data_IF_450507632603
#
_entry.id   IF_450507632603
#
_cell.length_a   1.000
_cell.length_b   1.000
_cell.length_c   1.000
_cell.angle_alpha   90.00
_cell.angle_beta   90.00
_cell.angle_gamma   90.00
#
_symmetry.space_group_name_H-M   'P 1'
#
loop_
_entity.id
_entity.type
_entity.pdbx_description
1 polymer ?
#
# COMPACT_ATOMS: atom_id res chain seq x y z
N UNK A 1 0.31 14.87 32.43
CA UNK A 1 0.61 14.31 31.15
C UNK A 1 -0.41 14.40 30.09
N UNK A 2 0.11 14.90 29.41
CA UNK A 2 -0.85 15.50 28.27
C UNK A 2 -0.36 14.58 26.78
N UNK A 3 -1.24 13.76 26.08
CA UNK A 3 -0.42 13.24 24.74
C UNK A 3 -1.41 13.36 23.97
N UNK A 4 -0.61 14.06 23.06
CA UNK A 4 -0.72 14.38 21.67
C UNK A 4 -1.51 13.21 20.94
N UNK A 5 -2.59 12.98 20.84
CA UNK A 5 -3.56 11.86 19.90
C UNK A 5 -2.63 11.75 18.34
N UNK A 6 -2.39 12.50 18.02
CA UNK A 6 -1.66 12.87 16.49
C UNK A 6 -0.55 12.25 16.77
N UNK A 7 0.43 12.34 17.53
CA UNK A 7 1.88 12.38 17.98
C UNK A 7 1.77 10.27 18.08
N UNK A 8 0.86 10.16 19.11
CA UNK A 8 0.54 9.08 19.71
C UNK A 8 0.24 8.22 18.64
N UNK A 9 -0.56 8.63 17.61
CA UNK A 9 -0.96 7.53 16.51
C UNK A 9 -0.41 7.31 14.99
N UNK A 10 0.72 8.53 14.96
CA UNK A 10 1.59 8.24 14.01
C UNK A 10 2.78 7.12 14.49
N UNK A 11 3.54 7.51 15.79
CA UNK A 11 4.27 6.69 16.81
C UNK A 11 3.51 5.21 16.38
N UNK A 12 2.47 4.79 16.35
CA UNK A 12 1.71 3.85 16.44
C UNK A 12 2.14 3.14 15.22
N UNK A 13 1.63 3.80 14.43
CA UNK A 13 1.72 3.66 12.54
C UNK A 13 3.18 3.32 11.99
N UNK A 14 3.94 4.08 12.54
CA UNK A 14 5.45 3.92 12.15
C UNK A 14 6.00 2.91 12.71
N UNK A 15 5.52 2.51 14.15
CA UNK A 15 6.26 1.39 14.84
C UNK A 15 5.91 -0.25 14.27
N UNK A 16 4.39 0.33 13.65
CA UNK A 16 3.77 -1.09 13.58
C UNK A 16 4.58 -2.41 12.72
N UNK A 17 4.74 -3.96 12.38
CA UNK A 17 5.64 -4.27 11.89
C UNK A 17 4.71 -4.90 10.04
N UNK A 18 4.07 -3.97 9.77
CA UNK A 18 3.66 -3.97 8.60
C UNK A 18 3.54 -2.19 7.41
N UNK A 19 3.32 -2.77 6.69
CA UNK A 19 3.30 -1.35 6.09
C UNK A 19 2.13 -0.38 6.10
N UNK A 20 2.46 0.62 5.30
CA UNK A 20 1.26 0.85 5.39
C UNK A 20 1.50 2.53 4.53
N UNK A 21 0.25 2.47 3.75
CA UNK A 21 0.49 4.13 2.86
C UNK A 21 -1.01 4.32 2.68
N UNK A 22 -1.00 5.66 2.25
CA UNK A 22 -2.49 6.91 2.06
C UNK A 22 -2.45 7.52 1.18
N UNK A 23 -3.48 6.99 0.35
CA UNK A 23 -3.99 7.96 -1.22
C UNK A 23 -4.62 8.45 -1.31
N UNK A 24 -4.82 9.81 -1.63
CA UNK A 24 -5.78 10.76 -1.82
C UNK A 24 -6.57 10.15 -2.89
N UNK A 25 -8.07 10.87 -3.25
CA UNK A 25 -8.62 10.87 -4.07
C UNK A 25 -8.15 10.55 -6.07
N UNK A 26 -7.14 11.06 -6.54
CA UNK A 26 -5.91 10.93 -7.69
C UNK A 26 -5.18 9.66 -7.15
N UNK A 27 -5.25 8.97 -6.43
CA UNK A 27 -3.97 7.97 -5.70
C UNK A 27 -2.68 8.51 -6.22
N UNK A 28 -2.59 9.47 -5.60
CA UNK A 28 -1.29 10.28 -5.39
C UNK A 28 -0.98 9.83 -3.47
N UNK A 29 0.16 9.50 -3.13
CA UNK A 29 0.93 8.75 -1.67
C UNK A 29 0.84 10.47 -0.79
N UNK A 30 0.14 10.49 0.29
CA UNK A 30 0.04 11.77 1.06
C UNK A 30 0.62 11.33 2.28
N UNK A 31 0.85 9.95 2.52
CA UNK A 31 1.36 9.42 4.01
C UNK A 31 2.12 7.99 3.20
N UNK A 32 3.13 7.43 3.84
CA UNK A 32 3.94 6.65 3.88
C UNK A 32 4.67 5.85 5.42
N UNK A 33 4.73 5.03 5.58
CA UNK A 33 5.24 4.73 7.32
C UNK A 33 6.24 4.13 6.91
N UNK A 34 6.92 4.08 8.17
CA UNK A 34 8.61 3.52 8.11
C UNK A 34 8.36 1.59 7.82
N UNK A 35 7.29 1.31 8.19
CA UNK A 35 7.51 0.02 8.12
C UNK A 35 6.91 -0.48 6.46
N UNK A 36 6.50 0.23 5.66
CA UNK A 36 6.14 0.37 4.55
C UNK A 36 8.33 0.94 4.11
N UNK A 37 8.87 1.68 4.31
CA UNK A 37 9.94 1.74 4.04
C UNK A 37 11.18 0.50 4.03
N UNK A 38 10.85 -0.46 5.45
CA UNK A 38 11.33 -1.38 6.10
C UNK A 38 10.81 -2.24 4.82
N UNK A 39 9.82 -2.80 3.96
CA UNK A 39 9.44 -3.42 3.07
C UNK A 39 9.77 -3.26 1.96
N UNK A 40 9.70 -2.54 1.30
CA UNK A 40 9.77 -2.00 0.07
C UNK A 40 11.31 -1.24 0.04
N UNK A 41 12.37 -0.71 0.64
CA UNK A 41 13.38 0.33 0.31
C UNK A 41 12.70 1.17 0.31
N UNK A 42 12.07 2.24 -0.01
CA UNK A 42 11.90 3.29 -0.67
C UNK A 42 11.02 4.03 0.87
N UNK A 43 11.93 5.09 0.69
CA UNK A 43 11.99 5.96 1.91
C UNK A 43 10.33 6.92 1.51
N UNK A 44 9.42 7.53 2.72
CA UNK A 44 8.74 8.43 2.54
C UNK A 44 8.72 9.99 1.88
N UNK A 45 9.91 10.42 1.95
CA UNK A 45 10.73 11.41 0.94
C UNK A 45 10.62 11.06 -0.24
N UNK A 46 11.15 9.67 -0.66
CA UNK A 46 11.30 9.03 -2.12
C UNK A 46 9.52 9.15 -2.41
N UNK A 47 8.56 8.85 -1.33
CA UNK A 47 6.91 7.86 -2.11
C UNK A 47 6.14 9.44 -2.05
N UNK A 48 6.19 10.13 -1.06
CA UNK A 48 4.75 10.63 -0.80
C UNK A 48 4.89 12.12 -1.79
N UNK A 49 4.18 12.54 -2.30
CA UNK A 49 4.00 13.20 -3.89
C UNK A 49 3.41 12.37 -4.96
N UNK A 50 3.71 11.50 -5.27
CA UNK A 50 3.97 10.41 -6.26
C UNK A 50 2.87 10.01 -6.26
N UNK A 51 2.05 9.86 -7.77
CA UNK A 51 1.09 8.64 -8.00
C UNK A 51 1.47 7.09 -7.63
N UNK A 52 0.84 6.70 -6.93
CA UNK A 52 1.21 5.26 -6.90
C UNK A 52 1.71 4.02 -7.51
N UNK A 53 0.96 4.49 -9.02
CA UNK A 53 1.29 4.15 -9.83
C UNK A 53 2.30 4.59 -11.08
N UNK A 54 3.13 5.21 -10.28
CA UNK A 54 4.53 6.07 -11.03
C UNK A 54 5.56 5.59 -9.77
N UNK A 55 5.06 4.81 -8.90
CA UNK A 55 5.81 5.09 -7.62
C UNK A 55 6.82 3.75 -7.78
N UNK A 56 7.03 2.91 -8.57
CA UNK A 56 8.04 1.77 -8.51
C UNK A 56 7.64 0.32 -8.18
N UNK A 57 6.26 0.75 -7.33
CA UNK A 57 5.70 -0.60 -6.72
C UNK A 57 5.57 -1.75 -7.48
N UNK A 58 4.79 -1.36 -8.26
CA UNK A 58 4.55 -2.08 -9.92
C UNK A 58 3.69 -3.41 -9.44
N UNK A 59 2.80 -3.22 -8.44
CA UNK A 59 2.19 -4.69 -7.92
C UNK A 59 1.99 -5.47 -9.39
N UNK A 60 1.83 -6.90 -9.17
CA UNK A 60 1.27 -8.02 -9.74
C UNK A 60 0.17 -8.89 -8.99
N UNK A 61 -0.61 -9.30 -9.59
CA UNK A 61 -1.18 -10.78 -8.85
C UNK A 61 -0.88 -11.88 -8.88
N UNK A 62 -0.77 -13.01 -8.39
CA UNK A 62 -1.00 -14.50 -8.48
C UNK A 62 -0.49 -15.09 -10.00
N UNK A 63 -1.11 -14.43 -11.03
CA UNK A 63 -1.31 -14.55 -12.37
C UNK A 63 -0.05 -13.84 -13.16
N UNK A 64 0.55 -13.00 -12.39
CA UNK A 64 1.79 -12.27 -13.62
C UNK A 64 1.09 -10.95 -13.73
N UNK A 65 -0.24 -10.50 -13.61
CA UNK A 65 -0.99 -9.75 -14.36
C UNK A 65 -0.35 -8.62 -13.78
N UNK A 66 -0.07 -7.55 -14.09
CA UNK A 66 0.23 -5.84 -13.91
C UNK A 66 -1.31 -5.36 -13.40
N UNK A 67 -1.07 -4.90 -12.25
CA UNK A 67 -2.71 -4.12 -11.63
C UNK A 67 -2.29 -3.01 -11.50
N UNK A 68 -1.49 -1.76 -11.70
CA UNK A 68 -1.14 -0.63 -11.30
C UNK A 68 -1.90 0.41 -12.18
N UNK A 69 -2.23 0.14 -13.46
CA UNK A 69 -2.80 0.89 -14.05
C UNK A 69 -4.16 0.79 -14.26
N UNK A 70 -5.20 -1.02 -14.46
CA UNK A 70 -6.28 -1.28 -14.85
C UNK A 70 -7.15 -1.77 -13.93
N UNK A 71 -6.29 -2.42 -12.98
CA UNK A 71 -6.84 -3.32 -11.85
C UNK A 71 -6.57 -2.98 -10.43
N UNK A 72 -6.02 -2.00 -10.42
CA UNK A 72 -5.30 -1.64 -9.07
C UNK A 72 -6.51 -1.82 -7.68
N UNK A 73 -6.39 -2.41 -6.75
CA UNK A 73 -7.35 -2.34 -5.90
C UNK A 73 -7.69 -1.22 -5.20
N UNK A 74 -6.65 -1.06 -4.57
CA UNK A 74 -6.55 0.73 -4.08
C UNK A 74 -7.79 1.54 -4.43
N UNK A 75 -7.65 1.82 -6.71
CA UNK A 75 -8.21 2.33 -7.09
C UNK A 75 -10.05 2.37 -7.11
N UNK A 76 -10.11 0.83 -7.46
CA UNK A 76 -11.46 -0.17 -6.69
C UNK A 76 -12.06 0.48 -5.86
N UNK A 77 -11.17 0.23 -4.15
CA UNK A 77 -11.63 0.55 -3.48
C UNK A 77 -12.29 2.62 -3.45
N UNK A 78 -11.29 3.66 -3.65
CA UNK A 78 -11.83 4.33 -3.53
C UNK A 78 -12.96 4.71 -4.51
N UNK A 79 -13.13 4.21 -5.79
CA UNK A 79 -14.41 4.09 -6.45
C UNK A 79 -15.50 3.52 -5.62
N UNK A 80 -15.77 2.53 -5.43
CA UNK A 80 -16.83 1.79 -4.72
C UNK A 80 -17.13 1.67 -3.37
N UNK A 81 -15.90 2.26 -2.70
CA UNK A 81 -15.77 2.57 -0.86
C UNK A 81 -16.11 1.31 -0.67
N UNK A 82 -15.48 0.07 -0.87
CA UNK A 82 -15.80 -1.46 -0.56
C UNK A 82 -13.84 -1.77 -0.13
N UNK A 83 -14.00 -2.22 1.18
CA UNK A 83 -12.86 -2.81 1.60
C UNK A 83 -12.12 -4.27 0.58
N UNK A 84 -10.80 -4.14 0.43
CA UNK A 84 -10.21 -5.70 -0.07
C UNK A 84 -9.28 -5.95 0.17
N UNK A 85 -9.04 -7.47 0.34
CA UNK A 85 -7.72 -7.50 0.94
C UNK A 85 -7.79 -9.21 -0.34
N UNK A 86 -6.07 -9.34 -0.22
CA UNK A 86 -5.82 -10.20 -1.76
C UNK A 86 -4.31 -10.05 -1.39
N UNK A 87 -3.53 -11.52 -1.66
CA UNK A 87 -2.21 -11.28 -1.82
C UNK A 87 -1.76 -10.78 -3.32
N UNK A 88 -0.45 -10.06 -2.94
CA UNK A 88 0.03 -8.98 -4.43
C UNK A 88 1.43 -9.60 -4.34
N UNK A 89 2.20 -9.24 -5.40
CA UNK A 89 3.97 -9.01 -5.35
C UNK A 89 4.11 -7.95 -5.82
N UNK A 90 4.63 -7.09 -4.93
CA UNK A 90 5.41 -5.89 -5.12
C UNK A 90 6.61 -6.00 -5.85
N UNK A 91 7.20 -4.56 -5.81
CA UNK A 91 8.39 -4.49 -6.28
C UNK A 91 9.22 -3.77 -5.71
N UNK A 92 10.34 -4.30 -4.92
CA UNK A 92 10.78 -3.44 -4.20
C UNK A 92 11.89 -2.86 -4.65
N UNK A 93 12.58 -1.66 -3.71
CA UNK A 93 13.62 -0.78 -4.69
C UNK A 93 14.81 -1.21 -5.12
N UNK A 94 15.28 -2.76 -4.63
CA UNK A 94 16.51 -3.24 -5.07
C UNK A 94 16.07 -4.18 -6.76
N UNK A 95 14.34 -4.40 -7.10
CA UNK A 95 14.28 -4.92 -7.87
C UNK A 95 13.93 -6.26 -8.00
N UNK A 96 13.28 -6.73 -6.50
CA UNK A 96 13.11 -7.75 -6.27
C UNK A 96 11.02 -8.07 -5.86
N UNK A 97 10.42 -9.36 -6.58
CA UNK A 97 8.88 -9.34 -6.02
C UNK A 97 9.17 -9.48 -4.53
N UNK A 98 8.75 -9.26 -3.87
CA UNK A 98 7.82 -9.61 -2.15
C UNK A 98 6.58 -9.84 -2.74
N UNK A 99 6.21 -10.95 -2.10
CA UNK A 99 4.81 -11.34 -1.72
C UNK A 99 4.06 -10.42 0.03
N UNK A 100 3.00 -9.87 -0.58
CA UNK A 100 2.30 -9.20 0.71
C UNK A 100 1.18 -9.54 0.43
N UNK A 101 0.56 -9.35 1.98
CA UNK A 101 -0.84 -9.83 1.78
C UNK A 101 -1.50 -7.70 1.87
N UNK A 102 -2.27 -7.45 0.75
CA UNK A 102 -2.69 -6.33 0.88
C UNK A 102 -3.98 -6.05 1.29
N UNK A 103 -4.39 -5.17 2.09
CA UNK A 103 -5.96 -4.74 2.38
C UNK A 103 -6.00 -3.61 1.97
N UNK A 104 -6.82 -2.96 1.67
CA UNK A 104 -7.38 -1.54 1.30
C UNK A 104 -8.64 -1.52 2.10
N UNK A 105 -8.55 0.06 2.50
CA UNK A 105 -9.62 1.15 3.46
C UNK A 105 -9.87 2.27 2.72
N UNK A 106 -11.62 2.47 2.54
CA UNK A 106 -11.79 3.47 2.22
C UNK A 106 -11.67 4.56 3.42
N UNK A 107 -11.18 5.94 2.61
CA UNK A 107 -11.21 7.17 4.12
C UNK A 107 -12.39 8.00 3.14
N UNK A 108 -13.31 8.27 4.02
CA UNK A 108 -14.76 8.88 3.47
C UNK A 108 -14.63 10.41 4.19
N UNK A 109 -15.46 11.28 3.79
CA UNK A 109 -16.01 11.69 4.21
C UNK A 109 -17.51 11.99 3.87
N UNK A 110 -18.10 12.12 5.02
CA UNK A 110 -19.63 11.84 4.96
C UNK A 110 -19.55 10.87 4.16
N UNK A 111 -20.79 10.42 2.79
CA UNK A 111 -20.73 9.62 2.05
C UNK A 111 -19.87 9.08 0.62
N UNK A 112 -19.07 9.63 0.66
CA UNK A 112 -17.92 9.69 -0.38
C UNK A 112 -16.31 9.74 0.38
N UNK A 113 -15.92 8.75 -0.81
CA UNK A 113 -14.55 7.98 -0.87
C UNK A 113 -13.90 9.17 -0.72
N UNK A 114 -12.83 9.91 -0.21
CA UNK A 114 -11.65 11.05 -0.52
C UNK A 114 -10.57 10.38 -0.48
N UNK A 115 -10.66 8.77 -0.60
CA UNK A 115 -8.29 8.13 -0.76
C UNK A 115 -9.11 6.60 0.00
N UNK A 116 -7.76 6.50 -0.12
CA UNK A 116 -7.85 5.39 1.03
C UNK A 116 -6.36 4.70 1.76
N UNK A 117 -6.46 3.85 2.60
CA UNK A 117 -5.18 3.60 3.15
C UNK A 117 -5.20 2.01 2.87
N UNK A 118 -3.99 1.40 2.33
CA UNK A 118 -3.53 0.26 2.18
C UNK A 118 -2.25 -0.03 3.29
N UNK A 119 -2.58 -1.45 3.80
CA UNK A 119 -2.08 -1.83 4.90
C UNK A 119 -1.48 -2.94 3.85
N UNK A 120 -0.17 -3.62 4.30
CA UNK A 120 0.52 -4.93 3.97
C UNK A 120 1.23 -5.16 4.50
N UNK A 121 1.59 -6.71 4.63
CA UNK A 121 2.26 -7.70 5.60
C UNK A 121 3.58 -8.84 4.49
N UNK A 122 4.37 -8.65 4.79
CA UNK A 122 5.00 -9.71 3.44
C UNK A 122 4.69 -11.21 4.07
N UNK A 123 4.46 -12.26 3.18
CA UNK A 123 3.98 -13.55 3.36
C UNK A 123 5.32 -14.44 2.91
N UNK A 124 4.96 -15.48 3.36
CA UNK A 124 6.26 -16.12 3.19
C UNK A 124 6.08 -16.79 1.65
N UNK A 125 7.47 -16.95 1.05
CA UNK A 125 8.04 -16.85 -0.37
C UNK A 125 7.41 -18.92 -0.71
N UNK A 126 7.71 -19.57 0.40
CA UNK A 126 7.33 -21.08 0.48
C UNK A 126 5.90 -21.27 0.14
N UNK A 127 5.20 -20.64 0.67
CA UNK A 127 3.42 -20.76 0.86
C UNK A 127 3.07 -19.21 -0.95
N UNK A 128 4.23 -18.48 -0.77
CA UNK A 128 3.36 -17.58 -2.34
C UNK A 128 4.69 -17.24 -2.99
N UNK A 129 4.80 -18.63 -4.22
CA UNK A 129 5.93 -18.53 -4.96
C UNK A 129 5.92 -17.10 -5.72
N UNK A 130 6.86 -16.66 -6.49
CA UNK A 130 6.87 -15.39 -6.98
C UNK A 130 6.38 -16.04 -8.74
N UNK A 131 5.46 -15.16 -8.88
CA UNK A 131 4.87 -15.96 -10.16
C UNK A 131 5.51 -15.15 -11.38
N UNK A 132 5.62 -15.87 -12.81
CA UNK A 132 5.80 -15.52 -13.97
C UNK A 132 5.18 -13.97 -14.45
N UNK A 133 5.81 -13.03 -14.37
CA UNK A 133 5.05 -11.67 -15.19
C UNK A 133 4.68 -11.84 -16.57
N UNK A 134 3.42 -11.35 -16.60
CA UNK A 134 3.26 -11.37 -17.83
C UNK A 134 3.03 -10.10 -18.69
#
# INVERSE_FOLDING_TARGET
>A
MDIEMVDLLRKMVDEAPFGMYVLDGERKIIFWSQGAEHITGYSSEEMVGKHCFNGGLDHIDSTGLHLCHDFCPMMATIFDGQSREQPVFLKNKAGKRVPVLVHTEPLFSGDKALGAIEYFRVLPVSEYPIPKER
#
